data_IF_100694545858
#
_entry.id   IF_100694545858
#
_cell.length_a   1.000
_cell.length_b   1.000
_cell.length_c   1.000
_cell.angle_alpha   90.00
_cell.angle_beta   90.00
_cell.angle_gamma   90.00
#
_symmetry.space_group_name_H-M   'P 1'
#
loop_
_entity.id
_entity.type
_entity.pdbx_description
1 polymer ?
#
# COMPACT_ATOMS: atom_id res chain seq x y z
N UNK A 1 21.75 6.41 10.52
CA UNK A 1 21.38 7.58 10.75
C UNK A 1 21.33 8.65 9.96
N UNK A 2 20.14 8.43 9.69
CA UNK A 2 19.31 9.84 8.57
C UNK A 2 19.40 10.83 10.14
N UNK A 3 20.09 12.23 9.96
CA UNK A 3 20.40 13.05 10.46
C UNK A 3 18.87 13.80 11.19
N UNK A 4 17.49 13.52 10.56
CA UNK A 4 16.22 13.99 11.10
C UNK A 4 15.45 13.25 12.11
N UNK A 5 16.29 12.32 12.75
CA UNK A 5 15.48 11.81 13.66
C UNK A 5 14.20 10.33 13.26
N UNK A 6 14.00 10.66 11.94
CA UNK A 6 12.62 9.63 11.33
C UNK A 6 13.00 8.49 11.21
N UNK A 7 12.64 7.58 12.25
CA UNK A 7 12.42 5.89 12.45
C UNK A 7 12.32 5.33 11.16
N UNK A 8 13.79 4.88 10.63
CA UNK A 8 13.63 4.30 9.59
C UNK A 8 12.50 2.75 9.42
N UNK A 9 11.72 2.95 9.31
CA UNK A 9 10.95 1.45 8.66
C UNK A 9 11.63 0.93 7.73
N UNK A 10 12.01 -0.41 8.36
CA UNK A 10 13.33 -1.26 7.80
C UNK A 10 12.34 -1.56 6.23
N UNK A 11 12.80 -0.82 5.10
CA UNK A 11 12.78 -1.25 4.12
C UNK A 11 13.29 -2.59 3.15
N UNK A 12 12.73 -3.49 3.09
CA UNK A 12 13.50 -4.75 2.37
C UNK A 12 13.66 -5.13 0.90
N UNK A 13 13.89 -3.66 0.56
CA UNK A 13 14.54 -3.54 -1.01
C UNK A 13 13.61 -2.73 -1.98
N UNK A 14 14.11 -1.84 -3.27
CA UNK A 14 13.78 -1.38 -4.32
C UNK A 14 12.76 -2.08 -5.41
N UNK A 15 12.57 -1.03 -5.76
CA UNK A 15 12.13 -1.56 -7.33
C UNK A 15 12.31 -0.83 -8.60
N UNK A 16 12.59 -1.24 -9.84
CA UNK A 16 13.55 -0.52 -10.92
C UNK A 16 12.15 -0.43 -12.04
N UNK A 17 12.21 0.27 -12.70
CA UNK A 17 11.30 0.84 -13.60
C UNK A 17 12.02 1.28 -14.68
N UNK A 18 11.60 0.91 -15.94
CA UNK A 18 12.13 1.37 -17.49
C UNK A 18 11.23 1.95 -18.49
N UNK A 19 11.45 2.62 -19.18
CA UNK A 19 10.80 3.08 -20.27
C UNK A 19 11.46 3.90 -20.94
N UNK A 20 12.06 3.27 -22.35
CA UNK A 20 13.24 4.33 -22.86
C UNK A 20 14.20 4.60 -21.99
N UNK A 21 14.59 5.81 -22.29
CA UNK A 21 15.57 6.67 -21.44
C UNK A 21 15.25 6.95 -19.65
N UNK A 22 14.23 6.72 -19.31
CA UNK A 22 13.60 7.23 -18.14
C UNK A 22 13.81 5.51 -17.19
N UNK A 23 15.01 5.86 -16.49
CA UNK A 23 14.97 4.88 -15.52
C UNK A 23 15.07 5.10 -14.34
N UNK A 24 14.16 4.36 -13.38
CA UNK A 24 13.97 5.13 -12.18
C UNK A 24 14.07 3.48 -11.31
N UNK A 25 14.39 3.92 -10.12
CA UNK A 25 14.34 3.40 -8.65
C UNK A 25 13.42 4.27 -8.27
N UNK A 26 12.10 3.20 -7.77
CA UNK A 26 10.80 3.64 -6.45
C UNK A 26 11.46 2.78 -5.39
N UNK A 27 10.98 3.33 -3.94
CA UNK A 27 11.44 3.34 -3.00
C UNK A 27 10.65 3.89 -1.93
N UNK A 28 10.43 3.51 -0.69
CA UNK A 28 9.52 3.63 0.42
C UNK A 28 10.52 4.49 1.48
N UNK A 29 10.35 5.33 2.26
CA UNK A 29 11.31 5.97 2.91
C UNK A 29 10.01 6.65 4.16
N UNK A 30 9.63 5.95 5.05
CA UNK A 30 8.50 6.86 6.28
C UNK A 30 7.45 6.63 5.90
N UNK A 31 6.39 7.64 5.45
CA UNK A 31 5.22 7.67 4.50
C UNK A 31 5.08 7.99 3.35
N UNK A 32 6.07 7.90 2.56
CA UNK A 32 6.54 8.21 1.41
C UNK A 32 6.97 7.11 0.25
N UNK A 33 6.19 6.96 -0.61
CA UNK A 33 6.89 7.06 -1.65
C UNK A 33 7.75 7.25 -2.68
N UNK A 34 9.03 7.27 -3.00
CA UNK A 34 10.08 8.07 -3.79
C UNK A 34 10.07 7.43 -4.99
N UNK A 35 10.85 8.71 -6.17
CA UNK A 35 11.40 8.05 -7.04
C UNK A 35 13.05 8.35 -7.37
N UNK A 36 13.56 7.95 -7.54
CA UNK A 36 15.42 8.66 -7.68
C UNK A 36 15.70 7.70 -9.53
N UNK A 37 16.20 8.85 -9.82
CA UNK A 37 16.82 8.32 -11.70
C UNK A 37 18.18 7.41 -11.39
N UNK A 38 18.06 6.64 -12.26
CA UNK A 38 18.83 4.97 -11.57
C UNK A 38 19.93 5.17 -11.99
N UNK A 39 20.43 6.05 -13.04
CA UNK A 39 21.95 6.45 -13.72
C UNK A 39 22.50 7.31 -12.60
N UNK A 40 21.60 8.88 -12.05
CA UNK A 40 22.15 9.61 -11.07
C UNK A 40 22.17 9.73 -9.71
N UNK A 41 21.27 9.22 -9.42
CA UNK A 41 20.93 8.36 -7.64
C UNK A 41 19.91 10.05 -7.51
N UNK A 42 19.76 11.01 -8.12
CA UNK A 42 19.32 12.38 -7.88
C UNK A 42 17.38 11.73 -7.83
N UNK A 43 17.28 12.42 -6.79
CA UNK A 43 15.36 12.62 -6.56
C UNK A 43 14.98 13.62 -7.99
N UNK A 44 13.61 12.63 -8.13
CA UNK A 44 12.91 13.08 -9.72
C UNK A 44 11.89 13.71 -8.81
N UNK A 45 12.03 14.75 -8.96
CA UNK A 45 11.28 16.01 -8.27
C UNK A 45 9.68 16.15 -9.24
N UNK A 46 9.64 15.64 -10.38
CA UNK A 46 8.26 15.97 -11.01
C UNK A 46 7.45 14.84 -10.87
N UNK A 47 7.77 13.49 -9.76
CA UNK A 47 6.89 12.29 -9.11
C UNK A 47 6.69 12.68 -8.18
N UNK A 48 5.04 13.45 -8.10
CA UNK A 48 4.37 13.20 -6.91
C UNK A 48 4.56 14.52 -6.93
N UNK A 49 4.55 15.08 -5.45
CA UNK A 49 4.90 16.48 -4.92
C UNK A 49 6.32 16.10 -4.48
N UNK A 50 7.08 17.08 -5.29
CA UNK A 50 8.99 17.35 -5.23
C UNK A 50 9.41 15.52 -5.11
N UNK A 51 9.52 14.59 -5.74
CA UNK A 51 10.01 13.43 -5.66
C UNK A 51 9.06 12.40 -4.63
N UNK A 52 8.24 12.79 -4.03
CA UNK A 52 7.39 12.22 -3.08
C UNK A 52 5.78 12.08 -3.18
N UNK A 53 5.45 10.91 -3.14
CA UNK A 53 3.76 10.51 -2.81
C UNK A 53 3.54 10.45 -1.45
N UNK A 54 2.79 10.97 -0.69
CA UNK A 54 2.45 10.64 0.89
C UNK A 54 1.25 9.47 0.96
N UNK A 55 2.07 8.35 1.52
CA UNK A 55 1.20 7.04 1.47
C UNK A 55 0.05 7.42 2.66
N UNK A 56 -0.36 8.52 3.42
CA UNK A 56 -1.42 8.30 4.23
C UNK A 56 -2.21 9.06 3.07
N UNK A 57 -2.21 9.48 2.17
CA UNK A 57 -3.42 10.44 1.52
C UNK A 57 -4.00 9.26 0.40
N UNK A 58 -5.13 9.76 0.16
CA UNK A 58 -6.49 8.63 -0.32
C UNK A 58 -6.95 7.14 1.09
N UNK A 59 -6.49 7.58 1.65
CA UNK A 59 -6.89 6.52 2.94
C UNK A 59 -8.27 6.57 3.47
N UNK A 60 -9.46 6.37 4.38
CA UNK A 60 -10.35 6.86 4.95
C UNK A 60 -9.84 7.56 5.96
N UNK A 61 -8.82 7.60 6.65
CA UNK A 61 -8.54 8.14 7.58
C UNK A 61 -7.89 9.88 7.19
N UNK A 62 -8.15 10.46 8.63
CA UNK A 62 -7.22 11.94 8.31
C UNK A 62 -5.13 11.48 7.85
N UNK A 63 -5.13 12.54 6.70
CA UNK A 63 -3.40 11.67 6.84
C UNK A 63 -2.66 12.58 7.68
N UNK A 64 -2.97 13.26 8.95
CA UNK A 64 -2.04 13.80 9.67
C UNK A 64 -1.93 13.46 10.79
N UNK A 65 -2.84 12.26 10.78
CA UNK A 65 -3.04 11.16 12.37
C UNK A 65 -3.04 9.68 11.92
N UNK A 66 -2.32 9.66 10.28
CA UNK A 66 -2.44 7.98 10.22
C UNK A 66 -0.65 7.79 10.11
N UNK A 67 -0.26 6.89 9.90
CA UNK A 67 1.33 6.35 8.91
C UNK A 67 1.17 4.70 8.70
N UNK A 68 0.85 5.00 6.99
CA UNK A 68 1.13 4.01 5.89
C UNK A 68 2.70 4.11 5.76
N UNK A 69 3.21 2.94 6.01
CA UNK A 69 4.58 2.47 5.33
C UNK A 69 4.57 1.15 4.47
N UNK A 70 5.18 1.24 3.90
CA UNK A 70 6.00 -0.19 2.79
C UNK A 70 7.11 -0.72 3.67
N UNK A 71 6.72 -2.02 4.10
CA UNK A 71 8.01 -2.95 4.60
C UNK A 71 8.86 -3.88 3.40
N UNK A 72 7.79 -3.90 2.64
CA UNK A 72 8.35 -5.06 1.18
C UNK A 72 8.12 -3.64 0.12
N UNK A 73 9.04 -3.99 -1.20
CA UNK A 73 8.91 -3.17 -2.12
C UNK A 73 7.37 -3.75 -3.01
N UNK A 74 7.12 -2.82 -4.11
CA UNK A 74 6.06 -2.47 -4.60
C UNK A 74 6.23 -3.46 -5.87
N UNK A 75 5.42 -4.14 -6.94
CA UNK A 75 6.08 -4.56 -7.99
C UNK A 75 5.75 -4.08 -9.29
N UNK A 76 6.16 -4.36 -10.32
CA UNK A 76 5.74 -3.42 -11.65
C UNK A 76 4.72 -3.78 -12.37
N UNK A 77 3.68 -3.48 -12.84
CA UNK A 77 3.05 -4.34 -14.17
C UNK A 77 3.00 -2.90 -14.50
N UNK A 78 3.51 -3.00 -16.24
CA UNK A 78 3.74 -1.93 -17.11
C UNK A 78 4.27 -0.40 -16.51
N UNK A 79 3.51 0.63 -16.47
CA UNK A 79 3.62 1.89 -15.83
C UNK A 79 3.04 2.09 -14.93
N UNK A 80 2.91 0.94 -14.02
CA UNK A 80 2.10 1.06 -12.07
C UNK A 80 3.75 0.26 -11.66
N UNK A 81 3.43 1.12 -10.69
CA UNK A 81 4.03 0.18 -9.28
C UNK A 81 2.81 -0.08 -8.41
N UNK A 82 2.48 -1.36 -7.90
CA UNK A 82 1.49 -2.06 -7.34
C UNK A 82 2.31 -2.08 -6.15
N UNK A 83 1.22 -1.64 -4.99
CA UNK A 83 2.16 -2.22 -3.21
C UNK A 83 1.26 -2.18 -2.50
N UNK A 84 1.29 -3.20 -1.11
CA UNK A 84 0.52 -3.00 -0.72
C UNK A 84 0.61 -1.91 0.86
N UNK A 85 0.34 -2.45 2.06
CA UNK A 85 0.54 -1.56 3.49
C UNK A 85 1.45 -2.08 4.40
N UNK A 86 1.86 -1.50 5.16
CA UNK A 86 2.24 -1.63 6.37
C UNK A 86 1.19 -1.19 7.58
N UNK A 87 0.25 -1.19 8.39
CA UNK A 87 -0.40 -0.94 9.10
C UNK A 87 -0.16 -1.02 10.22
N UNK A 88 -0.48 -0.40 11.55
CA UNK A 88 -0.02 -0.97 12.92
C UNK A 88 -1.25 -1.65 13.29
N UNK A 89 -0.98 -2.62 14.62
CA UNK A 89 -1.91 -3.71 14.86
C UNK A 89 -2.51 -2.89 16.51
N UNK A 90 -3.26 -1.71 15.87
CA UNK A 90 -4.06 -1.41 16.41
C UNK A 90 -5.46 -0.97 16.67
N UNK A 91 -6.34 -0.72 17.03
CA UNK A 91 -7.67 -0.34 17.65
C UNK A 91 -7.66 0.93 16.65
N UNK A 92 -9.07 1.11 15.97
CA UNK A 92 -8.39 2.22 14.90
C UNK A 92 -7.45 2.61 13.76
N UNK A 93 -6.64 1.47 14.08
CA UNK A 93 -5.70 1.22 12.62
C UNK A 93 -6.29 1.72 11.11
N UNK A 94 -5.37 2.04 10.07
CA UNK A 94 -6.12 2.20 9.32
C UNK A 94 -6.14 1.10 8.32
N UNK A 95 -6.81 0.62 7.07
CA UNK A 95 -7.12 0.04 6.22
C UNK A 95 -5.53 -0.34 5.40
N UNK A 96 -5.92 -1.46 5.23
CA UNK A 96 -4.27 -2.03 4.41
C UNK A 96 -4.51 -2.01 2.67
N UNK A 97 -5.50 -1.08 2.13
CA UNK A 97 -5.85 -1.37 1.00
C UNK A 97 -4.51 -1.39 -0.13
N UNK A 98 -4.67 -2.01 -0.83
CA UNK A 98 -3.94 -2.43 -2.55
C UNK A 98 -3.77 -1.13 -3.28
N UNK A 99 -2.96 -0.40 -3.60
CA UNK A 99 -2.86 0.60 -4.42
C UNK A 99 -1.85 0.64 -5.80
N UNK A 100 -2.32 1.06 -6.73
CA UNK A 100 -1.36 1.45 -7.67
C UNK A 100 -0.91 2.58 -8.15
N UNK A 101 0.14 2.84 -8.57
CA UNK A 101 0.71 4.44 -8.26
C UNK A 101 1.45 4.68 -10.00
N UNK A 102 1.22 5.78 -10.91
CA UNK A 102 1.52 5.71 -11.91
C UNK A 102 3.27 6.08 -12.19
N UNK A 103 4.59 4.77 -12.35
CA UNK A 103 5.67 5.06 -12.40
C UNK A 103 6.29 6.31 -12.74
N UNK A 104 5.51 7.24 -13.83
CA UNK A 104 6.63 8.09 -14.27
C UNK A 104 5.79 9.31 -13.33
N UNK A 105 4.43 9.77 -13.26
CA UNK A 105 3.72 10.90 -12.87
C UNK A 105 3.61 10.67 -11.02
N UNK A 106 3.66 9.42 -10.42
CA UNK A 106 3.13 8.94 -8.68
C UNK A 106 2.06 9.41 -8.81
N UNK A 107 1.17 9.38 -10.13
CA UNK A 107 -0.58 9.43 -9.43
C UNK A 107 -0.62 8.44 -9.01
N UNK A 108 -1.95 8.45 -8.38
CA UNK A 108 -2.57 7.35 -7.63
C UNK A 108 -3.64 6.63 -8.86
N UNK A 109 -3.73 5.67 -9.79
CA UNK A 109 -4.34 5.16 -10.65
C UNK A 109 -5.30 3.95 -10.21
N UNK A 110 -5.60 3.23 -9.32
CA UNK A 110 -6.09 2.56 -8.06
C UNK A 110 -6.25 2.30 -7.07
N UNK A 111 -7.49 1.82 -6.35
CA UNK A 111 -7.45 1.70 -4.71
C UNK A 111 -8.40 0.21 -4.60
N UNK A 112 -7.39 -0.81 -4.04
CA UNK A 112 -9.03 -1.64 -4.31
C UNK A 112 -8.82 -1.74 -2.50
N UNK A 113 -10.16 -1.78 -1.83
CA UNK A 113 -10.28 -1.59 -0.50
C UNK A 113 -10.53 -3.39 -0.25
N UNK A 114 -9.30 -3.32 1.02
CA UNK A 114 -9.43 -4.52 1.18
C UNK A 114 -10.05 -5.05 2.44
N UNK A 115 -10.82 -3.79 3.15
CA UNK A 115 -11.98 -3.52 3.87
C UNK A 115 -13.09 -3.52 3.02
N UNK A 116 -13.98 -3.84 2.22
CA UNK A 116 -15.23 -3.39 1.04
C UNK A 116 -15.96 -2.37 1.67
N UNK A 117 -16.12 -1.26 0.93
CA UNK A 117 -17.17 -0.29 0.77
C UNK A 117 -18.89 -1.01 0.47
N UNK A 118 -19.74 -0.34 0.89
CA UNK A 118 -20.95 -0.69 0.54
C UNK A 118 -21.20 -0.65 -1.25
N UNK A 119 -21.86 -1.55 -1.49
CA UNK A 119 -21.46 -2.22 -3.17
C UNK A 119 -20.03 -2.91 -3.52
N UNK A 120 -19.30 -2.88 -2.94
CA UNK A 120 -17.57 -3.62 -3.52
C UNK A 120 -18.43 -5.47 -2.83
N UNK A 121 -17.82 -6.15 -3.35
CA UNK A 121 -17.72 -7.70 -3.02
C UNK A 121 -17.49 -7.90 -1.72
N UNK A 122 -17.63 -8.68 -0.93
CA UNK A 122 -17.37 -9.15 0.45
C UNK A 122 -17.67 -8.10 1.47
N UNK A 123 -18.64 -7.14 0.88
CA UNK A 123 -19.19 -6.06 2.15
C UNK A 123 -19.72 -6.50 3.09
N UNK A 124 -20.94 -7.75 2.65
CA UNK A 124 -21.83 -8.47 3.59
C UNK A 124 -20.89 -9.40 4.34
N UNK A 125 -20.05 -9.82 4.75
CA UNK A 125 -19.09 -10.22 4.92
C UNK A 125 -18.62 -9.79 6.48
N UNK A 126 -18.98 -8.64 6.86
CA UNK A 126 -18.20 -7.41 7.43
C UNK A 126 -19.88 -7.26 8.52
N UNK A 127 -19.90 -6.50 9.56
CA UNK A 127 -20.25 -5.52 10.51
C UNK A 127 -21.31 -4.46 9.59
N UNK A 128 -22.04 -4.23 9.52
CA UNK A 128 -22.60 -2.92 8.58
C UNK A 128 -21.44 -1.67 8.88
N UNK A 129 -21.05 -0.91 7.92
CA UNK A 129 -20.10 -0.01 8.34
C UNK A 129 -18.85 -0.19 8.59
N UNK A 130 -18.57 -1.28 8.95
CA UNK A 130 -17.10 -1.71 9.08
C UNK A 130 -15.64 -1.04 8.69
N UNK A 131 -15.81 -0.60 7.20
CA UNK A 131 -14.75 -0.17 6.17
C UNK A 131 -15.27 1.19 7.18
N UNK A 132 -15.95 1.90 7.87
CA UNK A 132 -15.05 3.22 8.58
C UNK A 132 -14.30 3.44 9.98
N UNK A 133 -14.58 1.86 10.38
CA UNK A 133 -13.86 1.86 11.90
C UNK A 133 -12.46 0.66 11.57
N UNK A 134 -12.80 -0.50 10.87
CA UNK A 134 -11.73 -1.32 11.07
C UNK A 134 -10.71 -0.91 10.40
N UNK A 135 -9.74 -1.80 10.48
CA UNK A 135 -8.13 -1.82 9.91
C UNK A 135 -8.00 -2.62 9.67
N UNK A 136 -6.01 -2.65 9.55
CA UNK A 136 -5.72 -4.07 9.00
C UNK A 136 -5.92 -4.86 7.25
N UNK A 137 -5.70 -5.48 7.56
CA UNK A 137 -6.20 -6.32 6.17
C UNK A 137 -5.26 -6.13 5.35
N UNK A 138 -3.70 -6.15 5.41
CA UNK A 138 -2.54 -5.41 4.72
C UNK A 138 -1.56 -6.31 4.27
N UNK A 139 -1.56 -6.44 2.76
CA UNK A 139 -0.21 -6.85 2.67
C UNK A 139 1.16 -6.38 2.86
N UNK A 140 1.58 -6.70 3.89
CA UNK A 140 2.99 -6.32 4.53
C UNK A 140 4.44 -7.19 4.24
N UNK A 141 4.01 -8.87 3.79
CA UNK A 141 5.23 -9.64 3.48
C UNK A 141 5.59 -9.30 1.58
N UNK A 142 4.56 -8.59 0.66
CA UNK A 142 5.04 -8.63 -0.65
C UNK A 142 3.80 -9.19 -1.35
N UNK A 143 4.03 -9.07 -2.53
CA UNK A 143 3.20 -9.65 -3.22
C UNK A 143 4.27 -9.64 -4.86
N UNK A 144 3.65 -10.90 -5.79
CA UNK A 144 4.06 -11.31 -7.07
C UNK A 144 2.86 -10.67 -8.27
N UNK A 145 3.20 -10.74 -9.47
CA UNK A 145 3.00 -10.37 -10.48
C UNK A 145 2.80 -11.83 -11.34
N UNK A 146 1.86 -12.29 -12.03
CA UNK A 146 1.75 -12.77 -13.36
C UNK A 146 2.00 -11.99 -14.24
N UNK A 147 2.34 -11.74 -15.35
CA UNK A 147 2.70 -10.29 -16.04
C UNK A 147 1.84 -10.55 -17.47
N UNK A 148 2.20 -12.12 -17.42
CA UNK A 148 1.31 -12.73 -18.93
C UNK A 148 -0.32 -12.61 -18.65
N UNK A 149 -0.72 -12.87 -17.69
CA UNK A 149 -2.68 -12.74 -17.30
C UNK A 149 -2.89 -11.32 -16.82
N UNK A 150 -1.31 -10.61 -16.59
CA UNK A 150 -2.07 -9.12 -15.95
C UNK A 150 -2.46 -9.24 -14.12
N UNK A 151 -2.07 -10.51 -13.70
CA UNK A 151 -2.85 -10.37 -12.36
C UNK A 151 -1.63 -10.56 -11.53
N UNK A 152 -2.18 -10.43 -10.51
CA UNK A 152 -1.48 -9.72 -9.35
C UNK A 152 -1.63 -10.68 -7.85
N UNK A 153 -0.90 -10.93 -7.06
CA UNK A 153 -1.33 -11.69 -5.85
C UNK A 153 -0.55 -11.87 -4.44
N UNK A 154 -1.68 -11.22 -3.73
CA UNK A 154 -1.09 -10.71 -2.63
C UNK A 154 -1.80 -11.41 -0.98
N UNK A 155 -0.59 -11.82 -0.42
CA UNK A 155 -0.95 -12.33 0.82
C UNK A 155 -1.71 -11.46 1.96
N UNK A 156 -2.50 -10.99 2.53
CA UNK A 156 -3.62 -10.34 3.63
C UNK A 156 -3.84 -10.97 4.26
N UNK A 157 -3.22 -10.31 5.97
CA UNK A 157 -2.93 -10.40 6.97
C UNK A 157 -4.23 -10.49 7.60
N UNK A 158 -4.74 -10.17 9.00
CA UNK A 158 -5.75 -9.87 9.78
C UNK A 158 -6.44 -8.79 9.84
N UNK A 159 -7.46 -8.36 9.68
CA UNK A 159 -8.00 -6.95 10.34
C UNK A 159 -7.78 -7.36 11.44
N UNK A 160 -7.18 -5.89 11.88
CA UNK A 160 -6.77 -5.27 13.48
C UNK A 160 -7.85 -5.11 14.35
N UNK A 161 -8.28 -5.16 15.24
CA UNK A 161 -6.69 -5.52 16.22
C UNK A 161 -6.39 -7.28 16.41
N UNK A 162 -5.62 -7.73 16.12
CA UNK A 162 -5.47 -9.15 15.66
C UNK A 162 -6.08 -10.18 16.50
N UNK A 163 -6.04 -10.15 17.81
CA UNK A 163 -6.26 -10.47 18.73
C UNK A 163 -7.81 -10.49 19.47
N UNK A 164 -8.76 -9.97 18.87
CA UNK A 164 -10.09 -9.74 18.60
C UNK A 164 -10.61 -9.33 18.35
N UNK A 165 -11.88 -10.20 17.98
CA UNK A 165 -12.65 -9.93 16.60
C UNK A 165 -13.69 -9.83 17.27
N UNK A 166 -14.75 -9.64 18.11
CA UNK A 166 -15.92 -9.78 18.98
C UNK A 166 -16.63 -8.33 18.22
N UNK A 167 -16.55 -7.57 17.65
CA UNK A 167 -17.05 -6.49 17.25
C UNK A 167 -16.63 -5.95 15.79
N UNK A 168 -15.68 -7.14 14.89
CA UNK A 168 -16.15 -7.48 13.88
C UNK A 168 -17.09 -8.44 12.97
N UNK A 169 -18.27 -9.28 13.81
CA UNK A 169 -18.65 -10.43 13.47
C UNK A 169 -18.75 -10.52 12.41
N UNK A 170 -18.34 -12.03 11.54
CA UNK A 170 -18.49 -12.06 10.24
C UNK A 170 -17.39 -12.69 9.52
N UNK A 171 -17.22 -13.59 8.44
CA UNK A 171 -16.35 -14.17 7.49
C UNK A 171 -15.08 -13.22 7.66
N UNK A 172 -15.26 -11.85 6.99
CA UNK A 172 -14.24 -10.35 7.21
C UNK A 172 -13.28 -10.83 6.31
N UNK A 173 -13.58 -10.91 4.56
CA UNK A 173 -13.39 -11.02 3.42
C UNK A 173 -12.56 -9.56 3.43
N UNK A 174 -11.62 -9.70 2.63
CA UNK A 174 -10.30 -10.24 2.37
C UNK A 174 -9.34 -10.55 3.42
N UNK A 175 -9.70 -10.92 5.02
CA UNK A 175 -8.78 -10.61 5.75
C UNK A 175 -8.03 -12.47 5.62
N UNK A 176 -6.70 -12.51 5.89
CA UNK A 176 -6.31 -14.01 5.96
C UNK A 176 -6.47 -14.85 4.72
N UNK A 177 -6.47 -14.45 4.02
CA UNK A 177 -6.72 -14.80 2.43
C UNK A 177 -5.24 -14.38 1.43
N UNK A 178 -5.17 -15.57 0.72
CA UNK A 178 -4.57 -15.19 -0.66
C UNK A 178 -5.62 -14.22 -1.71
N UNK A 179 -5.41 -13.19 -1.83
CA UNK A 179 -6.14 -12.64 -3.17
C UNK A 179 -5.51 -12.27 -4.37
N UNK A 180 -6.24 -12.67 -5.43
CA UNK A 180 -5.80 -12.34 -6.83
C UNK A 180 -6.69 -11.43 -7.60
N UNK A 181 -6.02 -10.34 -8.14
CA UNK A 181 -6.64 -8.93 -8.67
C UNK A 181 -5.87 -8.97 -10.05
#
# INVERSE_FOLDING_TARGET
TLKDGIPSAASRGVTYWEKGDNKRILYSSANSLMAIDAKTGKIIASFGNNGRVNLNEGMRDDPTKISITLSSPGRIFKDLIIIGARTPDLYGAPPGYIRAYNCKTGKLEWTFHTIPHPGEPGYETWPPEAYKYAGGVNCWAGLSIDSKRGMVFLALGSPSYDYYGADRKGENLYGNCVLAL
#
